data_IF_937249686425
#
_entry.id   IF_937249686425
#
_cell.length_a   1.000
_cell.length_b   1.000
_cell.length_c   1.000
_cell.angle_alpha   90.00
_cell.angle_beta   90.00
_cell.angle_gamma   90.00
#
_symmetry.space_group_name_H-M   'P 1'
#
loop_
_entity.id
_entity.type
_entity.pdbx_description
1 polymer ?
#
# COMPACT_ATOMS: atom_id res chain seq x y z
N UNK A 1 -35.52 1.84 -19.84
CA UNK A 1 -35.57 2.53 -18.65
C UNK A 1 -34.95 1.86 -17.24
N UNK A 2 -34.01 2.21 -16.93
CA UNK A 2 -33.18 1.76 -15.73
C UNK A 2 -33.13 2.56 -14.53
N UNK A 3 -33.94 2.23 -13.39
CA UNK A 3 -34.42 3.00 -12.69
C UNK A 3 -32.77 3.26 -11.98
N UNK A 4 -32.45 4.19 -11.66
CA UNK A 4 -31.08 5.14 -11.43
C UNK A 4 -32.02 5.16 -10.10
N UNK A 5 -31.98 4.76 -8.91
CA UNK A 5 -32.20 5.12 -7.44
C UNK A 5 -31.45 5.94 -6.70
N UNK A 6 -31.94 6.86 -7.25
CA UNK A 6 -32.14 8.27 -6.64
C UNK A 6 -32.06 8.18 -4.82
N UNK A 7 -31.01 7.75 -4.44
CA UNK A 7 -30.77 7.92 -2.68
C UNK A 7 -30.40 9.35 -3.03
N UNK A 8 -31.05 10.30 -3.29
CA UNK A 8 -29.91 11.89 -2.37
C UNK A 8 -29.62 11.62 -0.93
N UNK A 9 -29.17 10.87 -1.17
CA UNK A 9 -27.85 10.58 0.46
C UNK A 9 -27.66 11.65 0.74
N UNK A 10 -28.20 12.33 1.82
CA UNK A 10 -27.64 13.60 2.64
C UNK A 10 -26.29 13.10 2.61
N UNK A 11 -25.26 13.69 3.01
CA UNK A 11 -23.73 13.51 3.72
C UNK A 11 -24.34 14.17 5.29
N UNK A 12 -23.57 13.43 6.17
CA UNK A 12 -23.74 13.16 7.50
C UNK A 12 -22.57 14.58 7.70
N UNK A 13 -22.74 15.52 8.86
CA UNK A 13 -21.82 16.50 8.85
C UNK A 13 -21.14 15.97 9.99
N UNK A 14 -19.63 15.71 9.55
CA UNK A 14 -19.14 15.15 10.86
C UNK A 14 -19.17 16.04 12.52
N UNK A 15 -19.66 16.96 12.21
CA UNK A 15 -20.17 18.21 13.62
C UNK A 15 -20.87 17.17 14.28
N UNK A 16 -21.87 16.41 13.51
CA UNK A 16 -23.06 15.51 14.08
C UNK A 16 -22.56 14.46 15.31
N UNK A 17 -21.98 14.20 14.77
CA UNK A 17 -20.64 12.63 15.39
C UNK A 17 -19.99 13.51 16.71
N UNK A 18 -20.15 12.83 17.88
CA UNK A 18 -19.80 13.43 18.91
C UNK A 18 -18.27 12.78 19.18
N UNK A 19 -17.45 13.01 19.49
CA UNK A 19 -15.60 13.10 19.40
C UNK A 19 -15.57 11.72 20.29
N UNK A 20 -14.97 10.87 20.51
CA UNK A 20 -14.50 10.64 21.46
C UNK A 20 -15.27 9.56 22.54
N UNK A 21 -16.23 9.21 21.67
CA UNK A 21 -17.37 8.39 22.52
C UNK A 21 -17.42 6.47 22.70
N UNK A 22 -17.21 6.01 22.10
CA UNK A 22 -16.57 4.46 21.40
C UNK A 22 -15.17 4.49 22.11
N UNK A 23 -15.39 3.53 22.39
CA UNK A 23 -13.86 2.99 22.94
C UNK A 23 -13.35 2.33 21.57
N UNK A 24 -11.63 2.07 21.42
CA UNK A 24 -11.32 1.88 20.62
C UNK A 24 -11.41 0.28 19.90
N UNK A 25 -11.66 -0.16 19.41
CA UNK A 25 -11.67 -1.51 19.04
C UNK A 25 -10.35 -2.34 18.90
N UNK A 26 -9.85 -3.50 20.03
CA UNK A 26 -9.19 -4.34 19.61
C UNK A 26 -9.18 -5.13 18.45
N UNK A 27 -8.12 -5.02 17.46
CA UNK A 27 -7.99 -5.97 16.39
C UNK A 27 -7.51 -7.86 16.61
N UNK A 28 -8.55 -8.47 15.94
CA UNK A 28 -8.46 -9.47 16.24
C UNK A 28 -6.79 -10.33 16.24
N UNK A 29 -5.88 -11.26 16.96
CA UNK A 29 -5.00 -11.29 16.46
C UNK A 29 -4.98 -13.16 16.31
N UNK A 30 -4.37 -13.24 14.78
CA UNK A 30 -4.34 -14.62 14.71
C UNK A 30 -3.07 -14.87 14.34
N UNK A 31 -2.66 -16.14 15.28
CA UNK A 31 -0.99 -16.80 15.00
C UNK A 31 -0.72 -17.22 13.55
N UNK A 32 0.41 -16.86 12.91
CA UNK A 32 0.83 -17.54 11.34
C UNK A 32 1.54 -18.49 11.38
N UNK A 33 1.86 -18.97 12.63
CA UNK A 33 2.39 -20.23 13.09
C UNK A 33 1.96 -21.15 14.03
N UNK A 34 2.28 -22.12 14.18
CA UNK A 34 1.92 -23.47 15.62
C UNK A 34 3.17 -23.28 16.67
N UNK A 35 2.94 -23.67 17.80
CA UNK A 35 3.46 -24.09 18.63
C UNK A 35 3.38 -25.28 19.25
N UNK A 36 4.79 -26.02 18.30
CA UNK A 36 4.71 -27.72 19.13
C UNK A 36 5.59 -27.51 20.00
N UNK A 37 5.59 -28.33 21.29
CA UNK A 37 5.93 -28.50 22.03
C UNK A 37 7.53 -27.36 22.60
N UNK A 38 6.88 -26.05 22.53
CA UNK A 38 7.32 -24.92 22.91
C UNK A 38 8.20 -24.62 21.63
N UNK A 39 8.34 -24.86 20.21
CA UNK A 39 9.03 -24.52 19.17
C UNK A 39 7.75 -23.91 18.32
N UNK A 40 8.20 -22.95 17.76
CA UNK A 40 7.54 -22.64 16.46
C UNK A 40 7.64 -23.06 15.43
N UNK A 41 6.32 -23.40 14.44
CA UNK A 41 6.27 -24.60 13.46
C UNK A 41 5.45 -23.63 12.16
N UNK A 42 5.84 -23.95 10.86
CA UNK A 42 4.62 -23.21 9.74
C UNK A 42 3.34 -23.41 10.26
N UNK A 43 2.54 -22.54 9.44
CA UNK A 43 0.92 -22.86 9.88
C UNK A 43 0.23 -22.49 8.61
N UNK A 44 -0.85 -22.87 8.13
CA UNK A 44 -1.39 -22.55 7.04
C UNK A 44 -2.75 -21.92 7.65
N UNK A 45 -3.29 -20.82 7.29
CA UNK A 45 -4.36 -19.66 7.45
C UNK A 45 -5.38 -19.94 6.03
N UNK A 46 -6.86 -20.08 6.58
CA UNK A 46 -7.45 -19.47 5.62
C UNK A 46 -8.47 -17.87 6.25
N UNK A 47 -8.17 -17.22 5.10
CA UNK A 47 -8.42 -16.02 5.56
C UNK A 47 -9.26 -15.24 4.19
N UNK A 48 -10.85 -15.09 5.32
CA UNK A 48 -12.24 -15.03 3.84
C UNK A 48 -12.16 -13.53 3.80
N UNK A 49 -12.63 -12.31 2.54
CA UNK A 49 -13.21 -11.31 2.41
C UNK A 49 -14.83 -11.47 2.77
N UNK A 50 -15.50 -10.95 3.62
CA UNK A 50 -16.50 -11.16 3.73
C UNK A 50 -17.75 -9.57 3.30
N UNK A 51 -18.74 -9.74 3.42
CA UNK A 51 -19.51 -8.44 3.38
C UNK A 51 -20.42 -8.45 4.33
N UNK A 52 -20.02 -6.93 5.25
CA UNK A 52 -20.57 -7.33 6.54
C UNK A 52 -21.42 -5.72 7.16
N UNK A 53 -22.16 -5.67 8.02
CA UNK A 53 -22.42 -4.14 8.45
C UNK A 53 -21.35 -3.97 9.61
N UNK A 54 -21.05 -2.72 9.39
CA UNK A 54 -19.35 -2.48 11.03
C UNK A 54 -20.37 -1.30 10.98
N UNK A 55 -20.21 -1.04 12.62
CA UNK A 55 -21.13 0.04 13.59
C UNK A 55 -19.65 0.90 13.80
N UNK A 56 -18.98 2.13 12.85
CA UNK A 56 -17.97 3.12 13.27
C UNK A 56 -18.08 4.06 14.03
N UNK A 57 -19.60 4.74 14.61
CA UNK A 57 -19.73 5.60 15.65
C UNK A 57 -21.32 5.16 16.18
N UNK A 58 -21.35 4.89 17.45
CA UNK A 58 -22.58 5.02 18.52
C UNK A 58 -23.97 5.58 17.71
N UNK A 59 -23.89 6.95 17.19
CA UNK A 59 -24.38 7.88 16.56
C UNK A 59 -24.79 7.90 14.97
N UNK A 60 -23.93 6.98 14.45
CA UNK A 60 -24.13 6.64 13.16
C UNK A 60 -24.81 4.76 13.10
N UNK A 61 -25.47 5.17 12.14
CA UNK A 61 -26.11 3.70 11.18
C UNK A 61 -25.35 2.84 10.97
N UNK A 62 -25.02 1.12 11.12
CA UNK A 62 -24.23 0.02 10.79
C UNK A 62 -24.64 0.70 9.36
N UNK A 63 -22.65 0.52 8.73
CA UNK A 63 -22.29 0.69 7.38
C UNK A 63 -22.17 -0.55 6.66
N UNK A 64 -22.60 -0.74 5.38
CA UNK A 64 -21.94 -1.97 4.48
C UNK A 64 -20.79 -1.55 4.36
N UNK A 65 -19.71 -2.95 4.46
CA UNK A 65 -18.47 -3.29 4.54
C UNK A 65 -17.50 -4.51 3.87
N UNK A 66 -16.63 -4.06 3.62
CA UNK A 66 -15.97 -5.54 2.96
C UNK A 66 -15.09 -5.82 4.54
N UNK A 67 -14.73 -6.57 4.96
CA UNK A 67 -13.66 -7.86 6.00
C UNK A 67 -13.42 -8.77 5.76
N UNK A 68 -12.15 -8.52 6.05
CA UNK A 68 -11.09 -9.81 6.49
C UNK A 68 -11.67 -10.79 7.35
N UNK A 69 -11.64 -11.89 7.58
CA UNK A 69 -11.69 -12.60 8.96
C UNK A 69 -11.47 -14.87 8.45
N UNK A 70 -11.47 -15.20 9.32
CA UNK A 70 -11.21 -16.69 9.02
C UNK A 70 -13.00 -16.89 8.89
N UNK A 71 -14.07 -16.11 9.71
CA UNK A 71 -14.97 -16.63 8.99
C UNK A 71 -16.08 -14.95 8.65
N UNK A 72 -17.41 -15.27 8.23
CA UNK A 72 -18.05 -14.16 8.02
C UNK A 72 -18.60 -13.40 9.52
N UNK A 73 -18.14 -14.50 10.41
CA UNK A 73 -18.23 -13.81 12.13
C UNK A 73 -17.70 -13.32 12.79
N UNK A 74 -16.07 -13.51 12.41
CA UNK A 74 -14.78 -13.31 13.20
C UNK A 74 -14.29 -11.77 12.08
N UNK A 75 -15.00 -11.63 10.84
CA UNK A 75 -14.54 -10.49 9.97
C UNK A 75 -14.53 -9.53 10.64
N UNK A 76 -13.55 -8.40 10.76
CA UNK A 76 -13.58 -7.56 11.33
C UNK A 76 -13.24 -5.99 10.37
N UNK A 77 -13.27 -4.72 10.68
CA UNK A 77 -12.30 -3.63 10.28
C UNK A 77 -12.07 -3.02 11.10
N UNK A 78 -10.47 -2.81 11.34
CA UNK A 78 -9.81 -3.58 9.75
C UNK A 78 -9.66 -5.44 9.98
N UNK A 79 -9.23 -5.97 9.13
CA UNK A 79 -9.20 -7.39 9.43
C UNK A 79 -8.32 -7.79 10.35
N UNK A 80 -8.06 -9.18 11.27
CA UNK A 80 -7.33 -9.59 12.10
C UNK A 80 -6.02 -9.22 11.79
N UNK A 81 -5.40 -8.80 13.37
CA UNK A 81 -3.84 -8.79 12.88
C UNK A 81 -2.99 -10.17 12.62
N UNK A 82 -2.10 -10.60 11.59
CA UNK A 82 -1.44 -11.91 11.51
C UNK A 82 -0.02 -11.07 12.29
N UNK A 83 0.21 -12.48 13.47
CA UNK A 83 1.63 -12.19 13.87
C UNK A 83 2.10 -13.40 13.27
N UNK A 84 3.30 -13.52 12.91
CA UNK A 84 4.25 -14.17 12.15
C UNK A 84 5.85 -14.15 13.31
N UNK A 85 6.63 -14.95 13.17
CA UNK A 85 7.90 -15.23 13.69
C UNK A 85 8.97 -15.26 12.27
N UNK A 86 10.05 -14.19 13.00
CA UNK A 86 11.07 -14.21 11.32
C UNK A 86 11.87 -15.71 11.60
N UNK A 87 11.32 -15.80 10.18
CA UNK A 87 11.98 -17.23 9.22
C UNK A 87 10.78 -18.89 9.74
N UNK A 88 9.70 -18.36 10.11
CA UNK A 88 8.96 -19.32 10.28
C UNK A 88 8.26 -18.75 9.42
N UNK A 89 7.82 -20.19 8.02
CA UNK A 89 7.06 -19.62 7.13
C UNK A 89 5.48 -19.72 7.60
N UNK A 90 4.75 -18.72 7.20
CA UNK A 90 3.20 -18.48 7.16
C UNK A 90 2.59 -18.60 5.58
N UNK A 91 1.53 -19.36 5.48
CA UNK A 91 0.81 -19.64 4.39
C UNK A 91 -0.24 -19.19 4.75
N UNK A 92 -0.90 -18.24 3.50
CA UNK A 92 -2.69 -18.01 3.83
C UNK A 92 -3.26 -18.10 2.13
N UNK A 93 -4.33 -18.75 2.36
CA UNK A 93 -5.41 -18.91 1.22
C UNK A 93 -5.90 -17.72 1.46
N UNK A 94 -6.13 -16.84 0.66
CA UNK A 94 -7.20 -16.14 0.64
C UNK A 94 -8.26 -16.08 -0.13
N UNK A 95 -9.34 -15.88 0.27
CA UNK A 95 -10.83 -16.49 0.05
C UNK A 95 -11.81 -15.18 -0.09
N UNK A 96 -12.21 -15.15 -1.65
CA UNK A 96 -13.04 -13.91 -1.83
C UNK A 96 -14.75 -14.95 -2.60
N UNK A 97 -15.40 -14.39 -0.77
CA UNK A 97 -16.66 -14.37 -0.60
C UNK A 97 -17.39 -13.53 -0.87
N UNK A 98 -17.11 -12.19 -1.38
CA UNK A 98 -17.96 -11.12 -1.71
C UNK A 98 -18.96 -11.42 -2.60
N UNK A 99 -20.08 -10.63 -2.47
CA UNK A 99 -20.86 -10.43 -3.75
C UNK A 99 -20.79 -10.43 -4.97
N UNK A 100 -21.52 -10.28 -5.81
CA UNK A 100 -21.76 -10.42 -7.84
C UNK A 100 -21.11 -8.43 -7.73
N UNK A 101 -21.74 -7.82 -7.03
CA UNK A 101 -21.84 -6.06 -7.22
C UNK A 101 -21.09 -5.40 -5.98
N UNK A 102 -20.44 -4.72 -6.57
CA UNK A 102 -19.58 -3.76 -5.34
C UNK A 102 -20.52 -2.98 -4.66
N UNK A 103 -20.01 -2.53 -3.58
CA UNK A 103 -21.12 -1.56 -2.41
C UNK A 103 -20.65 -0.19 -2.73
N UNK A 104 -19.42 0.04 -3.23
CA UNK A 104 -19.07 1.31 -4.02
C UNK A 104 -18.86 1.35 -5.35
N UNK A 105 -19.32 2.83 -5.81
CA UNK A 105 -18.57 3.09 -7.38
C UNK A 105 -17.76 3.13 -7.65
N UNK A 106 -17.79 2.23 -9.27
CA UNK A 106 -16.04 2.26 -9.45
C UNK A 106 -16.63 2.60 -10.89
N UNK A 107 -15.53 3.22 -11.64
CA UNK A 107 -14.96 3.46 -13.27
C UNK A 107 -14.62 2.99 -13.85
N UNK A 108 -15.59 2.36 -14.90
CA UNK A 108 -15.26 1.07 -15.81
C UNK A 108 -14.45 1.79 -17.12
N UNK A 109 -13.99 3.19 -17.54
CA UNK A 109 -13.43 3.20 -18.50
C UNK A 109 -12.22 3.52 -18.01
N UNK A 110 -11.35 3.55 -16.57
CA UNK A 110 -10.52 3.20 -16.26
C UNK A 110 -10.15 1.46 -16.40
N UNK A 111 -8.45 1.22 -17.23
CA UNK A 111 -7.67 0.02 -16.79
C UNK A 111 -7.99 -1.34 -15.65
N UNK A 112 -8.95 -1.91 -15.41
CA UNK A 112 -9.75 -2.53 -14.53
C UNK A 112 -9.31 -4.06 -14.35
N UNK A 113 -9.43 -4.55 -13.52
CA UNK A 113 -9.72 -5.80 -13.32
C UNK A 113 -11.24 -6.09 -13.97
N UNK A 114 -11.70 -6.57 -14.70
CA UNK A 114 -12.97 -6.80 -15.29
C UNK A 114 -13.05 -8.52 -15.81
N UNK A 115 -14.09 -9.62 -14.74
CA UNK A 115 -14.46 -11.07 -15.29
C UNK A 115 -14.92 -10.58 -16.49
N UNK A 116 -14.80 -11.66 -16.71
CA UNK A 116 -15.22 -12.50 -18.74
C UNK A 116 -17.06 -12.17 -18.31
N UNK A 117 -17.75 -12.48 -17.07
CA UNK A 117 -18.95 -12.77 -16.91
C UNK A 117 -19.87 -11.62 -16.44
N UNK A 118 -18.62 -10.71 -16.37
CA UNK A 118 -19.40 -9.32 -15.54
C UNK A 118 -19.65 -9.51 -14.60
N UNK A 119 -19.21 -10.83 -13.61
CA UNK A 119 -19.78 -11.17 -11.91
C UNK A 119 -19.02 -10.92 -11.41
N UNK A 120 -19.26 -11.03 -10.23
CA UNK A 120 -17.74 -11.04 -9.03
C UNK A 120 -17.00 -9.85 -8.97
N UNK A 121 -16.34 -9.44 -7.34
CA UNK A 121 -15.76 -8.55 -7.38
C UNK A 121 -14.30 -9.27 -7.70
N UNK A 122 -13.25 -8.63 -8.08
CA UNK A 122 -12.07 -9.02 -8.00
C UNK A 122 -11.18 -9.05 -7.07
N UNK A 123 -10.23 -9.48 -6.84
CA UNK A 123 -10.20 -9.21 -5.48
C UNK A 123 -8.51 -10.05 -5.69
N UNK A 124 -7.45 -9.10 -5.07
CA UNK A 124 -6.24 -10.35 -4.73
C UNK A 124 -5.15 -9.36 -3.66
N UNK A 125 -4.44 -10.12 -2.90
CA UNK A 125 -4.76 -9.92 -1.48
C UNK A 125 -2.62 -9.44 -1.49
N UNK A 126 -2.13 -7.82 -1.24
CA UNK A 126 -0.54 -7.58 -1.17
C UNK A 126 -0.48 -7.81 0.13
N UNK A 127 0.38 -8.52 0.59
CA UNK A 127 1.62 -8.14 1.74
C UNK A 127 2.36 -6.79 1.55
N UNK A 128 2.14 -5.75 1.87
CA UNK A 128 2.87 -4.42 2.18
C UNK A 128 4.16 -4.44 2.52
N UNK A 129 5.07 -4.40 2.19
CA UNK A 129 6.51 -4.13 2.87
C UNK A 129 6.67 -6.02 2.79
N UNK A 130 6.67 -6.99 2.44
CA UNK A 130 6.76 -8.14 2.66
C UNK A 130 8.17 -8.65 1.49
N UNK A 131 8.76 -9.35 2.00
CA UNK A 131 9.51 -10.12 0.93
C UNK A 131 9.66 -11.50 0.74
N UNK A 132 8.72 -12.36 0.01
CA UNK A 132 8.15 -13.18 -0.83
C UNK A 132 8.13 -12.53 -2.16
N UNK A 133 8.32 -14.58 -3.13
CA UNK A 133 8.23 -14.85 -4.03
C UNK A 133 6.86 -13.83 -5.00
N UNK A 134 7.13 -13.73 -6.17
CA UNK A 134 6.19 -12.97 -7.26
C UNK A 134 4.62 -13.26 -7.04
N UNK A 135 4.28 -14.91 -7.33
CA UNK A 135 3.22 -15.62 -7.34
C UNK A 135 2.51 -14.90 -5.71
N UNK A 136 3.19 -14.88 -4.55
CA UNK A 136 2.50 -15.07 -3.39
C UNK A 136 2.45 -12.90 -3.46
N UNK A 137 2.82 -12.36 -4.03
CA UNK A 137 3.23 -11.01 -4.17
C UNK A 137 1.83 -9.72 -3.94
N UNK A 138 1.01 -10.36 -4.87
CA UNK A 138 -0.39 -10.07 -4.93
C UNK A 138 -0.63 -9.05 -6.02
N UNK A 139 0.56 -9.49 -7.05
CA UNK A 139 0.44 -8.84 -7.96
C UNK A 139 -0.75 -8.35 -9.08
N UNK A 140 -1.02 -7.23 -9.43
CA UNK A 140 -2.39 -6.79 -9.41
C UNK A 140 -3.83 -7.38 -10.71
N UNK A 141 -2.66 -8.03 -11.36
CA UNK A 141 -3.08 -8.99 -12.30
C UNK A 141 -3.44 -10.50 -12.28
N UNK A 142 -3.06 -10.39 -10.61
CA UNK A 142 -3.65 -11.85 -10.40
C UNK A 142 -4.86 -11.95 -9.52
N UNK A 143 -5.94 -10.97 -9.83
CA UNK A 143 -6.99 -11.56 -9.13
C UNK A 143 -7.97 -12.44 -9.01
N UNK A 144 -8.63 -12.33 -8.52
CA UNK A 144 -9.92 -13.71 -8.60
C UNK A 144 -10.74 -13.37 -7.88
N UNK A 145 -11.93 -13.72 -8.88
CA UNK A 145 -13.30 -13.64 -8.39
C UNK A 145 -13.67 -14.66 -6.51
N UNK A 146 -15.37 -14.70 -6.54
CA UNK A 146 -15.83 -15.08 -5.40
C UNK A 146 -15.35 -16.62 -5.57
N UNK A 147 -14.66 -17.49 -5.09
CA UNK A 147 -14.87 -19.37 -4.88
C UNK A 147 -13.91 -19.38 -6.13
N UNK A 148 -12.92 -18.49 -6.15
CA UNK A 148 -12.09 -18.49 -7.57
C UNK A 148 -12.44 -19.15 -8.96
N UNK A 149 -13.73 -18.58 -9.20
CA UNK A 149 -14.57 -18.92 -10.58
C UNK A 149 -13.89 -18.52 -11.64
N UNK A 150 -13.47 -16.96 -11.39
CA UNK A 150 -12.59 -16.55 -12.54
C UNK A 150 -11.43 -15.95 -12.17
N UNK A 151 -10.10 -16.13 -12.70
CA UNK A 151 -9.11 -15.07 -12.27
C UNK A 151 -8.11 -14.52 -13.30
N UNK A 152 -7.50 -13.39 -12.88
CA UNK A 152 -6.90 -12.78 -13.64
C UNK A 152 -5.43 -13.01 -14.56
N UNK A 153 -4.90 -12.88 -15.61
CA UNK A 153 -4.23 -13.46 -16.35
C UNK A 153 -3.01 -13.71 -15.87
N UNK A 154 -2.36 -13.39 -14.55
CA UNK A 154 -1.00 -13.70 -14.35
C UNK A 154 -1.32 -14.54 -12.54
N UNK A 155 -2.73 -14.83 -12.45
CA UNK A 155 -3.01 -15.34 -11.54
C UNK A 155 -1.91 -17.47 -12.02
N UNK A 156 -1.37 -17.80 -10.60
CA UNK A 156 -0.72 -18.63 -10.52
C UNK A 156 -0.72 -19.67 -9.28
N UNK A 157 -1.29 -18.76 -8.62
CA UNK A 157 -0.99 -19.60 -6.95
C UNK A 157 -2.29 -19.49 -6.31
N UNK A 158 -3.02 -19.92 -5.60
CA UNK A 158 -4.23 -20.58 -4.36
C UNK A 158 -3.73 -19.71 -2.91
N UNK A 159 -2.56 -20.49 -2.75
CA UNK A 159 -2.08 -20.81 -1.00
C UNK A 159 -0.58 -19.72 -0.92
N UNK A 160 -0.67 -18.34 -0.48
CA UNK A 160 0.48 -17.53 -0.87
C UNK A 160 1.50 -18.14 0.63
N UNK A 161 2.48 -17.98 0.18
CA UNK A 161 4.14 -18.39 0.93
C UNK A 161 4.66 -16.96 1.13
N UNK A 162 4.68 -17.01 2.88
CA UNK A 162 5.30 -15.87 3.30
C UNK A 162 6.71 -16.81 4.27
N UNK A 163 8.01 -16.89 3.63
CA UNK A 163 9.16 -17.03 4.43
C UNK A 163 9.40 -16.32 5.53
N UNK A 164 8.58 -14.70 5.72
CA UNK A 164 8.94 -14.69 7.13
C UNK A 164 10.77 -13.95 7.59
N UNK A 165 11.20 -13.99 6.38
CA UNK A 165 12.93 -13.91 6.19
C UNK A 165 13.66 -12.73 6.20
N UNK A 166 12.82 -11.67 7.03
CA UNK A 166 13.04 -10.46 7.08
C UNK A 166 13.20 -9.95 8.29
N UNK A 167 13.74 -8.45 8.49
CA UNK A 167 13.17 -7.68 10.12
C UNK A 167 12.29 -7.85 10.51
N UNK A 168 11.88 -7.75 11.59
CA UNK A 168 10.95 -7.64 12.37
C UNK A 168 10.52 -6.23 12.52
N UNK A 169 9.39 -6.72 12.60
CA UNK A 169 8.51 -5.16 12.38
C UNK A 169 6.77 -5.23 11.66
N UNK A 170 6.28 -3.63 11.35
CA UNK A 170 4.88 -3.74 11.12
C UNK A 170 4.83 -4.01 9.78
N UNK A 171 4.53 -5.05 8.81
CA UNK A 171 3.41 -4.97 7.44
C UNK A 171 2.08 -4.28 7.96
N UNK A 172 1.62 -4.91 6.93
CA UNK A 172 -0.16 -4.69 6.73
C UNK A 172 -0.10 -5.30 4.95
N UNK A 173 -1.75 -5.85 5.28
CA UNK A 173 -1.71 -6.70 4.19
C UNK A 173 -3.65 -5.70 3.41
N UNK A 174 -3.29 -5.83 2.56
CA UNK A 174 -4.84 -5.14 1.89
C UNK A 174 -4.98 -5.46 0.21
N UNK A 175 -5.71 -5.56 -0.46
CA UNK A 175 -6.52 -5.38 -1.68
C UNK A 175 -6.04 -4.92 -2.83
N UNK A 176 -5.04 -5.51 -3.85
CA UNK A 176 -4.51 -4.79 -4.87
C UNK A 176 -4.53 -5.22 -6.20
N UNK A 177 -6.19 -5.23 -6.36
CA UNK A 177 -6.87 -5.35 -7.58
C UNK A 177 -6.65 -4.47 -8.74
N UNK A 178 -6.52 -4.68 -9.76
CA UNK A 178 -6.17 -3.59 -10.84
C UNK A 178 -7.43 -2.30 -11.16
N UNK A 179 -7.13 -1.00 -11.12
CA UNK A 179 -8.53 -0.61 -11.08
C UNK A 179 -9.38 -0.51 -10.38
N UNK A 180 -9.34 -1.45 -9.11
CA UNK A 180 -10.19 -1.45 -8.16
C UNK A 180 -9.81 -1.42 -6.34
N UNK A 181 -8.39 -1.26 -6.96
CA UNK A 181 -7.63 -0.88 -5.11
C UNK A 181 -8.24 -0.12 -4.13
N UNK A 182 -8.40 1.10 -4.90
CA UNK A 182 -9.04 2.24 -4.29
C UNK A 182 -10.25 1.91 -3.58
N UNK A 183 -11.04 1.47 -3.97
CA UNK A 183 -12.73 1.02 -3.89
C UNK A 183 -12.53 -0.34 -2.99
N UNK A 184 -11.70 -1.08 -2.98
CA UNK A 184 -11.62 -2.56 -2.58
C UNK A 184 -11.04 -2.02 -0.70
N UNK A 185 -9.87 -1.05 -0.97
CA UNK A 185 -9.48 -0.64 0.77
C UNK A 185 -10.51 0.17 0.95
N UNK A 186 -11.50 1.52 0.22
CA UNK A 186 -12.59 1.83 0.69
C UNK A 186 -13.19 1.16 1.52
N UNK A 187 -13.78 0.05 1.02
CA UNK A 187 -14.95 -0.70 1.66
C UNK A 187 -14.28 -1.53 2.56
N UNK A 188 -13.16 -1.35 2.72
CA UNK A 188 -12.60 -2.10 4.12
C UNK A 188 -11.62 -3.09 4.57
N UNK A 189 -11.18 -3.94 2.97
CA UNK A 189 -10.25 -4.70 3.02
C UNK A 189 -8.88 -4.46 3.20
N UNK A 190 -8.56 -4.02 4.42
CA UNK A 190 -7.09 -3.70 5.37
C UNK A 190 -7.24 -4.61 6.59
N UNK A 191 -5.80 -4.77 6.54
CA UNK A 191 -5.14 -5.74 7.94
C UNK A 191 -3.88 -5.16 8.19
N UNK A 192 -3.82 -5.63 9.14
CA UNK A 192 -1.96 -5.77 9.91
C UNK A 192 -1.40 -7.00 10.22
N UNK A 193 -0.34 -6.86 9.44
CA UNK A 193 0.98 -8.02 9.77
C UNK A 193 2.45 -7.88 10.27
N UNK A 194 2.60 -8.34 11.53
CA UNK A 194 3.70 -8.05 12.37
C UNK A 194 4.50 -9.50 11.96
N UNK A 195 6.09 -8.94 11.81
CA UNK A 195 6.37 -10.03 12.17
C UNK A 195 7.64 -9.36 13.48
N UNK A 196 7.86 -10.93 14.02
CA UNK A 196 8.44 -10.57 15.40
C UNK A 196 9.64 -11.91 15.49
N UNK A 197 10.85 -10.93 15.94
CA UNK A 197 12.27 -11.67 16.13
C UNK A 197 12.57 -11.22 17.93
N UNK A 198 12.28 -12.97 18.82
CA UNK A 198 12.45 -12.58 20.19
C UNK A 198 13.78 -12.25 20.35
N UNK A 199 14.79 -12.62 19.46
CA UNK A 199 16.20 -12.92 20.20
C UNK A 199 17.16 -11.59 19.87
N UNK A 200 16.39 -10.64 18.63
CA UNK A 200 16.59 -8.86 18.24
C UNK A 200 15.86 -8.10 18.63
N UNK A 201 14.54 -8.33 19.77
CA UNK A 201 14.26 -7.44 19.91
C UNK A 201 13.83 -7.49 21.49
N UNK A 202 13.79 -8.97 22.12
CA UNK A 202 13.88 -8.96 23.69
C UNK A 202 15.18 -8.48 24.05
N UNK A 203 16.45 -8.20 23.72
CA UNK A 203 17.22 -7.58 24.68
C UNK A 203 17.01 -5.90 24.61
N UNK A 204 15.81 -5.24 23.56
CA UNK A 204 15.26 -3.98 23.37
C UNK A 204 14.50 -3.49 24.76
N UNK A 205 13.92 -4.51 26.15
CA UNK A 205 12.99 -4.16 26.48
C UNK A 205 11.46 -3.13 26.23
N UNK A 206 11.03 -3.29 25.13
CA UNK A 206 9.78 -2.51 24.44
C UNK A 206 8.89 -2.98 25.16
N UNK A 207 7.73 -2.46 25.43
CA UNK A 207 6.37 -3.25 25.98
C UNK A 207 5.56 -4.12 24.73
N UNK A 208 5.96 -5.26 25.42
CA UNK A 208 5.35 -6.52 24.08
C UNK A 208 4.38 -7.68 24.51
N UNK A 209 3.62 -7.28 25.16
CA UNK A 209 2.03 -7.33 25.83
C UNK A 209 0.95 -6.81 25.27
N UNK A 210 -0.04 -7.88 24.52
CA UNK A 210 -1.56 -7.32 24.15
C UNK A 210 -2.41 -6.13 24.71
N UNK A 211 -1.42 -5.46 26.58
CA UNK A 211 -1.95 -4.68 26.76
C UNK A 211 -1.40 -3.53 26.11
N UNK A 212 -0.19 -3.52 26.20
CA UNK A 212 0.76 -2.52 25.93
C UNK A 212 1.20 -2.15 23.94
N UNK A 213 1.23 -3.42 23.20
CA UNK A 213 1.53 -3.30 22.30
C UNK A 213 0.30 -3.45 21.43
N UNK A 214 -0.03 -2.50 20.87
CA UNK A 214 -1.60 -2.14 20.00
C UNK A 214 -1.11 -1.56 18.65
N UNK A 215 -1.71 -2.76 17.52
CA UNK A 215 -1.65 -1.95 16.50
C UNK A 215 -2.96 -1.24 16.50
N UNK A 216 -2.66 0.21 15.62
CA UNK A 216 -3.03 1.40 15.53
C UNK A 216 -3.64 1.39 13.46
N UNK A 217 -4.43 0.88 12.84
CA UNK A 217 -4.49 1.23 12.05
C UNK A 217 -5.55 2.42 11.41
N UNK A 218 -5.31 3.68 11.15
CA UNK A 218 -5.81 4.91 10.74
C UNK A 218 -6.02 5.29 9.29
N UNK A 219 -7.29 5.66 9.05
CA UNK A 219 -8.00 5.87 7.70
C UNK A 219 -9.00 6.64 7.85
N UNK A 220 -9.75 7.51 6.95
CA UNK A 220 -10.27 8.11 6.85
C UNK A 220 -11.59 7.70 6.01
N UNK A 221 -12.94 8.19 6.07
CA UNK A 221 -14.28 8.36 5.79
C UNK A 221 -14.94 9.37 5.37
N UNK A 222 -16.31 9.08 4.12
CA UNK A 222 -17.27 10.36 4.36
C UNK A 222 -18.60 9.18 4.57
N UNK A 223 -19.37 9.72 5.18
CA UNK A 223 -20.81 8.62 5.40
C UNK A 223 -22.16 9.66 4.99
N UNK A 224 -22.91 8.84 4.41
CA UNK A 224 -24.40 9.56 4.32
C UNK A 224 -24.75 9.53 5.45
N UNK A 225 -26.54 9.90 5.49
CA UNK A 225 -27.48 9.85 6.49
C UNK A 225 -27.68 8.69 7.14
N UNK A 226 -27.60 7.82 5.70
CA UNK A 226 -28.16 6.16 5.88
C UNK A 226 -26.68 5.29 6.73
N UNK A 227 -25.85 6.22 6.59
CA UNK A 227 -24.74 5.12 7.31
C UNK A 227 -24.21 4.60 6.35
N UNK A 228 -24.09 4.65 5.13
CA UNK A 228 -23.38 4.10 3.99
C UNK A 228 -22.16 5.42 3.87
N UNK A 229 -20.72 4.18 3.11
CA UNK A 229 -19.88 5.09 2.71
C UNK A 229 -19.93 5.70 1.31
N UNK A 230 -20.01 7.34 1.62
CA UNK A 230 -19.96 8.22 0.05
C UNK A 230 -18.38 8.11 -0.43
N UNK A 231 -18.05 7.52 -1.69
CA UNK A 231 -17.33 8.09 -2.46
C UNK A 231 -17.65 9.32 -3.69
N UNK A 232 -16.88 10.25 -3.75
CA UNK A 232 -17.50 11.10 -4.93
C UNK A 232 -16.94 10.46 -5.93
N UNK A 233 -17.96 10.11 -7.21
CA UNK A 233 -18.06 9.33 -8.29
C UNK A 233 -18.60 10.58 -9.42
N UNK A 234 -19.03 12.04 -9.19
CA UNK A 234 -19.51 12.98 -9.86
C UNK A 234 -18.15 13.67 -10.87
N UNK A 235 -18.05 12.80 -12.01
CA UNK A 235 -17.04 13.88 -13.02
C UNK A 235 -17.59 14.61 -13.41
N UNK A 236 -16.98 15.47 -14.51
CA UNK A 236 -17.52 16.75 -15.35
C UNK A 236 -17.33 16.06 -17.04
N UNK A 237 -17.85 14.71 -17.03
CA UNK A 237 -18.09 14.29 -18.24
C UNK A 237 -19.03 13.60 -17.73
N UNK A 238 -20.34 13.92 -18.41
CA UNK A 238 -21.97 13.61 -18.16
C UNK A 238 -22.11 12.34 -19.15
N UNK A 239 -21.60 12.19 -19.71
CA UNK A 239 -21.30 10.48 -20.11
C UNK A 239 -20.95 9.23 -19.92
N UNK A 240 -19.40 9.83 -18.79
CA UNK A 240 -19.07 8.90 -18.41
C UNK A 240 -19.45 9.15 -16.76
N UNK A 241 -20.22 8.01 -16.24
CA UNK A 241 -20.33 8.01 -14.50
C UNK A 241 -20.69 6.36 -14.48
N UNK A 242 -20.31 5.67 -13.53
CA UNK A 242 -19.36 7.01 -12.42
C UNK A 242 -17.91 7.34 -12.93
N UNK A 243 -17.21 8.47 -12.64
CA UNK A 243 -16.36 8.71 -12.95
C UNK A 243 -15.20 8.58 -11.77
N UNK A 244 -13.74 8.14 -12.36
CA UNK A 244 -12.40 8.28 -11.63
C UNK A 244 -11.97 10.17 -10.92
N UNK A 245 -11.87 9.61 -9.30
CA UNK A 245 -11.28 11.17 -9.44
C UNK A 245 -9.91 11.01 -8.72
N UNK A 246 -9.18 12.34 -8.61
CA UNK A 246 -8.15 11.94 -8.76
C UNK A 246 -7.71 11.80 -7.18
N UNK A 247 -8.41 12.45 -6.23
CA UNK A 247 -8.17 11.90 -5.10
C UNK A 247 -9.49 11.60 -4.52
N UNK A 248 -9.27 11.01 -3.01
CA UNK A 248 -10.26 10.83 -2.24
C UNK A 248 -9.96 11.58 -0.62
N UNK A 249 -10.45 12.20 0.10
CA UNK A 249 -10.27 12.98 1.13
C UNK A 249 -11.74 12.89 2.21
N UNK A 250 -11.39 11.80 3.49
CA UNK A 250 -12.71 11.72 3.98
C UNK A 250 -12.68 12.94 5.23
N UNK A 251 -14.01 13.06 5.52
CA UNK A 251 -14.02 14.24 7.06
C UNK A 251 -14.06 13.72 8.10
N UNK A 252 -13.85 11.97 8.24
CA UNK A 252 -14.46 11.45 9.56
C UNK A 252 -13.29 10.41 9.82
N UNK A 253 -12.34 10.78 11.12
CA UNK A 253 -10.93 9.94 10.72
C UNK A 253 -11.54 8.43 11.89
N UNK A 254 -11.27 7.55 11.35
CA UNK A 254 -11.28 6.23 11.80
C UNK A 254 -10.05 5.60 12.00
N UNK A 255 -10.31 4.96 13.97
CA UNK A 255 -8.72 3.82 14.47
C UNK A 255 -9.25 3.04 14.53
N UNK A 256 -8.95 2.18 13.87
CA UNK A 256 -9.45 0.52 14.19
C UNK A 256 -10.90 -0.14 14.24
N UNK A 257 -11.73 0.92 13.22
CA UNK A 257 -12.82 0.41 12.60
C UNK A 257 -13.81 1.37 13.81
N UNK A 258 -12.98 2.41 14.78
CA UNK A 258 -14.39 3.37 15.23
C UNK A 258 -13.74 4.73 15.00
N UNK A 259 -15.04 5.65 14.62
CA UNK A 259 -14.68 7.25 14.62
C UNK A 259 -14.21 7.79 15.43
N UNK A 260 -13.09 8.49 15.91
CA UNK A 260 -12.65 9.41 16.77
C UNK A 260 -12.77 8.82 18.19
N UNK A 261 -11.98 7.31 18.35
CA UNK A 261 -12.06 6.31 19.49
C UNK A 261 -11.80 7.05 20.31
N UNK A 262 -11.75 6.89 21.94
CA UNK A 262 -10.64 7.07 23.05
C UNK A 262 -10.14 5.67 23.32
N UNK A 263 -9.14 6.03 23.81
CA UNK A 263 -8.68 4.65 24.97
C UNK A 263 -8.14 5.40 25.85
N UNK A 264 -8.11 4.22 26.88
CA UNK A 264 -7.66 4.56 28.51
C UNK A 264 -6.81 3.52 28.60
N UNK A 265 -5.66 4.69 28.85
CA UNK A 265 -4.40 4.10 28.76
C UNK A 265 -4.02 4.36 30.82
N UNK A 266 -3.36 3.04 30.96
CA UNK A 266 -2.69 3.05 32.34
C UNK A 266 -1.44 3.78 32.85
N UNK A 267 -0.52 4.17 32.06
CA UNK A 267 0.54 4.68 31.50
C UNK A 267 0.37 6.22 31.04
N UNK A 268 0.94 7.16 31.56
CA UNK A 268 0.91 8.62 31.08
C UNK A 268 1.50 9.06 29.73
N UNK A 269 2.52 7.89 29.15
CA UNK A 269 3.26 7.91 28.08
C UNK A 269 2.54 6.71 26.81
N UNK A 270 2.95 7.36 25.34
CA UNK A 270 2.57 6.30 24.47
C UNK A 270 4.17 6.15 23.80
N UNK A 271 4.19 4.88 23.00
CA UNK A 271 5.06 5.07 22.28
C UNK A 271 4.30 4.71 20.47
N UNK A 272 4.53 5.65 19.81
CA UNK A 272 3.97 5.36 18.61
C UNK A 272 5.89 4.71 17.58
N UNK A 273 5.55 3.71 17.55
CA UNK A 273 6.33 2.86 16.70
C UNK A 273 5.77 3.08 15.19
N UNK A 274 6.56 3.53 14.31
CA UNK A 274 6.24 3.49 12.70
C UNK A 274 6.62 1.85 12.11
N UNK A 275 6.38 1.64 10.95
CA UNK A 275 6.75 1.14 9.92
C UNK A 275 8.34 0.71 9.62
N UNK A 276 8.61 1.76 9.78
CA UNK A 276 10.51 2.33 9.13
C UNK A 276 10.95 0.83 9.92
N UNK A 277 12.01 -0.17 9.03
CA UNK A 277 12.65 -0.92 9.55
C UNK A 277 13.70 -0.49 10.42
N UNK A 278 14.19 -0.59 11.76
CA UNK A 278 15.01 -0.59 12.61
C UNK A 278 16.21 0.00 12.67
N UNK A 279 17.47 0.75 12.32
CA UNK A 279 18.55 0.77 12.59
C UNK A 279 18.98 -0.40 14.12
N UNK A 280 19.75 -0.82 14.29
CA UNK A 280 19.84 -1.55 14.98
C UNK A 280 21.08 -0.37 16.33
N UNK A 281 20.93 -0.94 17.54
CA UNK A 281 21.17 0.01 18.30
C UNK A 281 22.66 0.52 18.69
N UNK A 282 23.67 -0.49 18.18
CA UNK A 282 25.34 -0.71 18.66
C UNK A 282 26.11 0.44 17.86
N UNK A 283 24.99 1.28 17.12
CA UNK A 283 26.07 2.26 16.01
C UNK A 283 25.74 1.39 14.95
N UNK A 284 25.53 2.08 13.79
CA UNK A 284 25.32 1.10 11.92
C UNK A 284 26.26 1.51 11.26
N UNK A 285 27.14 -0.28 11.46
CA UNK A 285 27.55 -0.45 10.28
C UNK A 285 27.04 -0.78 9.29
N UNK A 286 26.10 -0.55 9.01
CA UNK A 286 25.62 -0.86 7.14
C UNK A 286 25.39 0.56 6.62
N UNK A 287 25.58 1.70 7.26
CA UNK A 287 25.78 3.08 6.51
C UNK A 287 27.28 3.18 5.80
N UNK A 288 28.31 2.81 6.05
CA UNK A 288 29.71 2.64 5.73
C UNK A 288 29.69 1.57 4.34
N UNK A 289 28.44 0.32 4.92
CA UNK A 289 28.96 -1.03 3.92
C UNK A 289 27.89 -0.78 2.47
N UNK A 290 26.99 0.86 2.91
CA UNK A 290 25.60 0.86 2.03
C UNK A 290 25.74 1.88 1.04
N UNK A 291 26.89 2.72 1.38
CA UNK A 291 27.44 3.79 0.10
C UNK A 291 26.83 3.74 -0.81
N UNK A 292 26.54 4.71 -1.81
CA UNK A 292 26.07 4.90 -3.20
C UNK A 292 27.26 4.38 -4.24
N UNK A 293 28.41 4.41 -3.67
CA UNK A 293 29.48 3.39 -4.07
C UNK A 293 29.38 2.39 -4.77
N UNK A 294 28.54 1.44 -4.00
CA UNK A 294 27.87 0.03 -4.18
C UNK A 294 27.10 0.07 -5.41
N UNK A 295 26.35 1.14 -6.31
CA UNK A 295 25.29 0.74 -6.76
C UNK A 295 25.75 0.23 -7.72
N UNK A 296 24.93 -0.77 -8.78
CA UNK A 296 25.23 -1.42 -9.88
C UNK A 296 24.84 -0.77 -10.97
N UNK A 297 23.75 0.46 -11.05
CA UNK A 297 23.03 1.11 -11.74
C UNK A 297 22.43 2.53 -10.93
N UNK A 298 22.53 3.76 -12.24
CA UNK A 298 21.58 4.55 -11.42
C UNK A 298 20.20 5.21 -12.74
N UNK A 299 19.15 4.93 -11.89
CA UNK A 299 18.19 5.51 -12.79
C UNK A 299 17.34 7.02 -12.37
N UNK A 300 16.92 7.12 -13.56
CA UNK A 300 15.93 8.59 -13.11
C UNK A 300 14.48 7.90 -13.34
N UNK A 301 13.21 8.01 -12.33
CA UNK A 301 11.98 8.07 -12.47
C UNK A 301 11.17 9.33 -12.13
N UNK A 302 10.92 9.41 -13.45
CA UNK A 302 9.60 10.79 -13.35
C UNK A 302 8.33 10.78 -13.19
N UNK A 303 7.66 11.43 -12.43
CA UNK A 303 6.25 11.40 -11.70
C UNK A 303 5.72 12.51 -12.77
N UNK A 304 4.52 12.07 -13.42
CA UNK A 304 3.56 13.26 -14.36
C UNK A 304 2.23 13.24 -13.98
N UNK A 305 1.60 14.36 -14.04
CA UNK A 305 0.48 14.35 -13.98
C UNK A 305 -0.23 14.73 -15.54
N UNK A 306 -1.50 14.01 -15.85
CA UNK A 306 -1.77 15.09 -17.28
C UNK A 306 -3.01 15.20 -17.27
N UNK A 307 -3.75 16.57 -17.89
CA UNK A 307 -4.53 17.37 -17.63
C UNK A 307 -5.41 17.24 -19.00
N UNK A 308 -6.75 17.52 -19.08
CA UNK A 308 -7.47 17.44 -19.66
C UNK A 308 -7.24 18.78 -20.64
N UNK A 309 -8.17 19.72 -21.41
CA UNK A 309 -8.39 20.90 -22.16
C UNK A 309 -8.92 21.73 -21.20
N UNK A 310 -9.28 21.35 -19.98
CA UNK A 310 -10.08 21.98 -18.62
C UNK A 310 -9.10 21.90 -17.38
N UNK A 311 -8.04 21.74 -17.53
CA UNK A 311 -7.22 20.99 -16.73
C UNK A 311 -7.53 20.83 -15.70
N UNK A 312 -8.45 19.46 -15.71
CA UNK A 312 -8.46 18.27 -14.95
C UNK A 312 -7.74 16.87 -14.82
N UNK A 313 -7.33 16.45 -14.50
CA UNK A 313 -6.33 15.42 -14.22
C UNK A 313 -6.99 13.91 -15.02
N UNK A 314 -6.33 13.45 -15.84
CA UNK A 314 -6.89 12.25 -16.79
C UNK A 314 -6.10 11.28 -16.29
N UNK A 315 -5.02 11.21 -16.21
CA UNK A 315 -3.84 9.90 -15.68
C UNK A 315 -3.11 10.45 -14.93
N UNK A 316 -2.19 9.81 -14.19
CA UNK A 316 -0.66 9.80 -14.04
C UNK A 316 0.28 9.04 -14.10
N UNK A 317 0.94 9.10 -14.78
CA UNK A 317 2.04 8.19 -15.21
C UNK A 317 3.65 8.29 -14.49
N UNK A 318 4.25 7.28 -14.39
CA UNK A 318 5.61 6.92 -14.09
C UNK A 318 6.52 7.12 -14.87
N UNK A 319 7.61 7.16 -15.26
CA UNK A 319 8.51 7.77 -16.67
C UNK A 319 7.16 8.18 -17.79
N UNK A 320 6.36 8.55 -17.97
CA UNK A 320 5.69 9.05 -19.30
C UNK A 320 4.77 7.68 -19.60
N UNK A 321 4.60 6.70 -18.65
CA UNK A 321 4.12 5.56 -19.74
C UNK A 321 2.81 4.65 -18.57
N UNK A 322 1.64 3.88 -19.51
CA UNK A 322 1.09 3.64 -18.44
C UNK A 322 1.25 1.80 -17.77
N UNK A 323 0.59 1.15 -17.35
CA UNK A 323 0.51 0.23 -16.40
C UNK A 323 1.00 -1.35 -17.76
N UNK A 324 0.29 -0.70 -18.73
CA UNK A 324 0.40 -1.95 -20.02
C UNK A 324 1.45 -1.53 -20.81
N UNK A 325 2.01 -1.21 -20.97
CA UNK A 325 3.49 -1.08 -21.24
C UNK A 325 4.57 -1.61 -21.40
N UNK A 326 5.65 -2.45 -21.80
CA UNK A 326 6.54 -2.79 -21.98
C UNK A 326 7.33 -2.33 -20.54
N UNK A 327 7.65 -3.38 -19.54
CA UNK A 327 8.22 -3.38 -18.45
C UNK A 327 9.60 -2.58 -18.73
N UNK A 328 10.16 -1.69 -17.93
CA UNK A 328 11.46 -0.95 -18.27
C UNK A 328 12.20 -0.88 -16.90
N UNK A 329 12.15 -1.01 -15.92
CA UNK A 329 12.62 -1.52 -14.55
C UNK A 329 13.35 -2.73 -14.28
N UNK A 330 13.78 -2.97 -14.75
CA UNK A 330 15.18 -4.72 -14.75
C UNK A 330 15.67 -4.71 -13.53
N UNK A 331 15.49 -4.26 -12.69
CA UNK A 331 17.43 -4.23 -11.82
C UNK A 331 17.67 -5.81 -11.43
N UNK A 332 18.76 -6.06 -11.21
CA UNK A 332 19.42 -7.20 -10.87
C UNK A 332 19.44 -7.84 -9.64
N UNK A 333 18.66 -9.05 -9.06
CA UNK A 333 18.70 -9.76 -8.26
C UNK A 333 19.94 -9.17 -7.46
N UNK A 334 19.84 -9.63 -5.93
CA UNK A 334 21.21 -9.13 -5.48
C UNK A 334 21.85 -8.05 -5.28
N UNK A 335 21.38 -6.98 -6.41
CA UNK A 335 22.02 -5.61 -6.49
C UNK A 335 21.45 -4.58 -5.91
N UNK A 336 22.31 -3.53 -5.28
CA UNK A 336 21.79 -2.46 -5.37
C UNK A 336 21.50 -1.13 -6.17
N UNK A 337 20.37 0.04 -6.34
CA UNK A 337 20.40 0.97 -7.17
C UNK A 337 20.27 1.99 -6.53
N UNK A 338 21.13 3.18 -7.39
CA UNK A 338 20.40 4.53 -7.10
C UNK A 338 19.44 5.10 -8.03
N UNK A 339 18.24 5.55 -7.27
CA UNK A 339 17.01 6.20 -8.19
C UNK A 339 16.89 7.46 -7.69
N UNK A 340 17.05 8.38 -8.86
CA UNK A 340 16.99 9.84 -8.73
C UNK A 340 15.11 9.99 -9.22
N UNK A 341 14.31 10.00 -7.98
CA UNK A 341 12.66 9.94 -8.36
C UNK A 341 12.43 11.53 -8.32
N UNK A 342 12.13 11.75 -9.30
CA UNK A 342 12.02 13.45 -9.92
C UNK A 342 10.05 13.55 -9.84
N UNK A 343 9.81 14.61 -8.53
CA UNK A 343 8.58 15.18 -8.83
C UNK A 343 8.45 16.30 -9.82
N UNK A 344 7.73 16.19 -10.78
CA UNK A 344 6.94 16.97 -11.83
C UNK A 344 5.75 17.55 -11.53
N UNK A 345 4.92 16.83 -10.39
CA UNK A 345 3.58 17.32 -10.38
C UNK A 345 3.58 18.18 -9.27
N UNK A 346 2.29 18.97 -8.90
CA UNK A 346 1.95 19.46 -7.77
C UNK A 346 1.98 18.90 -6.76
N UNK A 347 1.42 17.05 -6.56
CA UNK A 347 1.26 16.90 -5.55
C UNK A 347 2.17 16.07 -4.91
N UNK A 348 2.23 15.59 -3.48
CA UNK A 348 2.82 14.92 -3.04
C UNK A 348 2.45 13.09 -3.34
N UNK A 349 3.66 12.65 -3.75
CA UNK A 349 3.55 11.56 -4.16
C UNK A 349 4.47 10.63 -3.00
N UNK A 350 3.51 9.54 -2.55
CA UNK A 350 4.61 8.12 -1.15
C UNK A 350 4.56 7.30 -2.40
N UNK A 351 6.20 7.30 -2.72
CA UNK A 351 6.48 6.06 -3.98
C UNK A 351 6.32 4.60 -3.11
N UNK A 352 5.61 3.89 -3.20
CA UNK A 352 6.07 2.66 -2.69
C UNK A 352 7.02 1.66 -3.99
N UNK A 353 7.87 1.10 -3.48
CA UNK A 353 8.40 -0.25 -4.28
C UNK A 353 8.23 -1.53 -3.38
N UNK A 354 7.51 -2.81 -4.36
CA UNK A 354 7.64 -4.40 -3.52
C UNK A 354 8.81 -4.76 -3.85
N UNK A 355 8.99 -5.50 -3.27
CA UNK A 355 10.36 -6.53 -2.81
C UNK A 355 11.49 -5.72 -2.46
N UNK A 356 11.74 -4.31 -3.02
CA UNK A 356 12.78 -3.90 -2.45
C UNK A 356 12.90 -2.77 -1.57
N UNK A 357 13.67 -2.57 -0.55
CA UNK A 357 13.22 -1.55 0.90
C UNK A 357 14.61 -0.94 0.22
N UNK A 358 14.65 0.58 0.53
CA UNK A 358 15.33 1.92 0.22
C UNK A 358 15.91 2.65 1.43
N UNK A 359 16.69 3.38 0.93
CA UNK A 359 16.97 4.34 2.36
C UNK A 359 17.12 5.86 1.14
N UNK A 360 16.35 6.44 2.06
CA UNK A 360 16.64 7.65 1.51
C UNK A 360 17.67 8.99 1.66
N UNK A 361 18.46 9.28 0.89
CA UNK A 361 19.85 9.62 0.77
C UNK A 361 19.41 11.86 0.86
N UNK A 362 19.02 12.26 -0.09
CA UNK A 362 18.39 13.22 0.12
C UNK A 362 17.34 13.72 -1.02
N UNK A 363 16.23 15.47 -0.65
CA UNK A 363 15.28 15.29 -1.55
C UNK A 363 16.49 16.63 -2.14
N UNK A 364 16.83 17.69 -3.45
CA UNK A 364 17.19 18.25 -4.16
C UNK A 364 16.10 18.96 -4.82
N UNK A 365 16.08 20.24 -4.56
CA UNK A 365 14.80 21.25 -5.43
C UNK A 365 14.86 21.36 -6.47
N UNK A 366 13.97 21.12 -7.56
CA UNK A 366 14.40 21.56 -8.94
C UNK A 366 14.70 23.27 -8.93
N UNK A 367 15.59 23.67 -9.97
CA UNK A 367 15.70 25.11 -10.60
C UNK A 367 15.26 25.10 -11.84
N UNK A 368 14.75 26.58 -12.03
CA UNK A 368 13.67 26.90 -13.94
C UNK A 368 12.90 25.17 -13.64
N UNK A 369 11.99 25.19 -13.27
CA UNK A 369 11.37 23.72 -13.10
C UNK A 369 10.00 23.86 -14.20
N UNK A 370 9.89 24.98 -14.90
CA UNK A 370 9.42 25.11 -15.87
C UNK A 370 10.03 25.04 -17.17
N UNK A 371 11.29 25.34 -17.51
CA UNK A 371 12.45 24.52 -18.61
C UNK A 371 12.65 23.08 -18.66
N UNK A 372 12.50 22.99 -17.27
CA UNK A 372 13.16 21.38 -17.13
C UNK A 372 11.63 20.64 -17.41
N UNK A 373 10.59 20.69 -17.17
CA UNK A 373 9.51 20.38 -17.08
C UNK A 373 9.26 20.12 -18.56
N UNK A 374 9.11 21.27 -19.36
CA UNK A 374 8.79 21.30 -21.03
C UNK A 374 9.82 20.78 -21.62
N UNK A 375 11.28 20.09 -21.10
CA UNK A 375 12.18 19.33 -21.95
C UNK A 375 11.52 17.65 -21.32
N UNK A 376 10.95 17.53 -20.49
CA UNK A 376 10.93 16.54 -19.50
C UNK A 376 9.45 15.46 -20.46
N UNK A 377 8.58 16.55 -20.42
CA UNK A 377 7.39 16.22 -21.27
C UNK A 377 7.32 15.89 -23.17
N UNK A 378 8.23 16.63 -23.36
CA UNK A 378 8.72 16.38 -24.81
C UNK A 378 9.52 15.26 -25.30
N UNK A 379 10.51 14.79 -24.07
CA UNK A 379 11.67 13.46 -24.60
C UNK A 379 11.81 12.62 -23.44
N UNK A 380 11.03 12.81 -22.23
CA UNK A 380 10.52 11.55 -20.94
C UNK A 380 12.27 11.16 -20.51
N UNK A 381 13.09 12.06 -20.59
CA UNK A 381 14.41 11.27 -20.36
C UNK A 381 15.64 12.45 -19.48
N UNK A 382 15.55 12.53 -18.57
CA UNK A 382 16.23 13.48 -17.85
C UNK A 382 17.72 13.51 -17.92
N UNK A 383 18.52 12.67 -18.35
CA UNK A 383 19.60 12.90 -18.48
C UNK A 383 19.84 13.71 -20.45
N UNK A 384 19.00 13.67 -21.04
CA UNK A 384 18.69 14.42 -22.53
C UNK A 384 18.75 16.06 -22.22
N UNK A 385 17.59 15.87 -20.97
CA UNK A 385 17.14 17.43 -20.36
C UNK A 385 18.03 17.68 -19.39
N UNK A 386 19.19 17.50 -19.78
CA UNK A 386 20.65 18.12 -18.75
C UNK A 386 19.84 18.29 -17.06
N UNK A 387 19.37 16.88 -16.58
CA UNK A 387 19.02 17.62 -15.13
C UNK A 387 19.96 18.13 -14.20
N UNK A 388 20.92 17.89 -14.23
CA UNK A 388 22.54 18.34 -13.36
C UNK A 388 22.51 19.80 -13.13
N UNK A 389 22.12 20.65 -14.60
CA UNK A 389 21.84 22.07 -14.38
C UNK A 389 20.38 21.89 -13.77
N UNK A 390 19.82 21.32 -13.23
CA UNK A 390 18.41 21.93 -13.05
C UNK A 390 18.65 21.44 -11.25
N UNK A 391 19.40 20.23 -10.56
CA UNK A 391 19.49 19.91 -9.46
C UNK A 391 20.33 20.76 -8.37
N UNK A 392 19.94 22.14 -8.23
CA UNK A 392 20.79 23.28 -7.78
C UNK A 392 20.11 23.59 -6.57
N UNK A 393 18.68 23.79 -6.73
CA UNK A 393 18.13 24.40 -4.99
C UNK A 393 18.20 23.95 -3.87
N UNK A 394 17.74 23.80 -2.99
CA UNK A 394 17.55 23.63 -1.42
C UNK A 394 17.64 22.18 -1.17
N UNK A 395 18.52 22.10 -0.65
CA UNK A 395 18.79 20.18 -0.32
C UNK A 395 18.37 20.37 0.98
N UNK A 396 17.25 19.00 1.47
CA UNK A 396 16.36 18.95 2.28
C UNK A 396 17.32 17.81 3.11
N UNK A 397 17.49 17.89 4.22
CA UNK A 397 17.68 16.55 5.06
C UNK A 397 16.56 15.54 5.32
N UNK A 398 17.20 14.12 5.78
CA UNK A 398 16.03 13.32 5.38
C UNK A 398 16.06 13.24 7.63
N UNK A 399 14.53 13.50 7.72
CA UNK A 399 14.60 13.72 9.08
C UNK A 399 14.95 12.31 9.85
N UNK A 400 15.26 12.21 11.12
CA UNK A 400 15.79 11.24 11.86
C UNK A 400 14.83 10.12 12.07
N UNK A 401 13.69 10.37 12.01
CA UNK A 401 12.68 9.15 11.91
C UNK A 401 12.44 8.09 10.60
N UNK A 402 12.66 9.06 9.91
CA UNK A 402 13.03 8.84 7.93
C UNK A 402 14.52 8.15 7.53
N UNK A 403 15.30 8.43 8.35
CA UNK A 403 16.64 8.05 8.05
C UNK A 403 17.00 6.07 7.69
N UNK A 404 16.22 5.35 8.15
CA UNK A 404 16.22 3.66 8.22
C UNK A 404 15.48 3.53 6.76
N UNK A 405 15.81 2.39 6.38
CA UNK A 405 15.83 1.34 5.40
C UNK A 405 13.87 1.87 5.91
N UNK A 406 13.35 1.54 4.35
CA UNK A 406 11.59 1.59 3.82
C UNK A 406 11.45 1.14 2.67
N UNK A 407 9.66 1.13 2.57
CA UNK A 407 9.52 0.82 1.42
C UNK A 407 8.38 1.57 0.63
N UNK A 408 8.39 2.33 1.41
CA UNK A 408 7.48 3.87 1.23
C UNK A 408 8.19 5.00 1.31
N UNK A 409 8.26 6.50 0.55
CA UNK A 409 8.67 7.70 1.03
C UNK A 409 7.75 8.45 0.19
N UNK A 410 7.63 10.09 0.78
CA UNK A 410 7.04 10.83 -0.06
C UNK A 410 7.80 11.64 -0.82
N UNK A 411 7.66 11.46 -1.71
CA UNK A 411 8.51 12.55 -3.20
C UNK A 411 7.74 13.82 -3.27
N UNK A 412 8.30 14.81 -2.66
CA UNK A 412 7.46 16.29 -2.45
C UNK A 412 7.65 16.74 -4.08
N UNK A 413 6.81 17.72 -4.02
CA UNK A 413 6.39 18.61 -5.86
C UNK A 413 7.56 19.41 -5.99
N UNK A 414 8.17 18.86 -7.19
CA UNK A 414 9.54 20.10 -7.43
C UNK A 414 10.90 19.47 -6.97
N UNK A 415 11.17 18.40 -6.27
CA UNK A 415 12.01 17.98 -6.07
C UNK A 415 12.80 16.72 -6.75
N UNK A 416 13.84 16.77 -6.76
CA UNK A 416 14.85 15.04 -7.00
C UNK A 416 14.80 14.34 -5.66
N UNK A 417 14.20 13.36 -5.56
CA UNK A 417 14.60 12.46 -4.26
C UNK A 417 15.98 11.28 -4.94
N UNK A 418 16.60 11.45 -3.44
CA UNK A 418 17.51 10.33 -4.39
C UNK A 418 17.56 9.39 -3.26
N UNK A 419 17.11 8.27 -3.83
CA UNK A 419 17.16 6.74 -2.52
C UNK A 419 18.09 5.84 -3.83
N UNK A 420 18.72 5.31 -2.20
CA UNK A 420 19.47 3.58 -2.35
C UNK A 420 18.33 2.66 -2.18
N UNK A 421 18.00 2.04 -3.39
CA UNK A 421 17.30 0.82 -3.36
C UNK A 421 18.15 -0.78 -3.42
N UNK A 422 17.59 -1.54 -2.74
CA UNK A 422 18.42 -3.21 -2.26
C UNK A 422 17.22 -4.04 -2.82
N UNK A 423 17.84 -4.77 -3.97
CA UNK A 423 16.91 -5.92 -4.55
C UNK A 423 17.78 -7.60 -4.15
N UNK A 424 18.13 -7.21 -2.47
CA UNK A 424 18.94 -8.40 -1.57
C UNK A 424 18.32 -8.51 -0.27
N UNK A 425 18.48 -9.19 0.31
CA UNK A 425 18.33 -8.88 2.54
C UNK A 425 19.18 -7.68 2.92
N UNK A 426 18.48 -6.92 3.32
CA UNK A 426 19.17 -5.62 3.61
C UNK A 426 20.84 -5.79 4.79
N UNK A 427 20.08 -6.84 5.55
CA UNK A 427 21.06 -7.03 6.78
C UNK A 427 22.28 -8.15 7.02
N UNK A 428 22.23 -8.70 5.68
CA UNK A 428 23.05 -9.78 5.18
C UNK A 428 23.49 -9.80 3.76
N UNK A 429 23.11 -8.95 3.16
CA UNK A 429 23.58 -9.21 1.03
C UNK A 429 23.21 -10.70 0.80
N UNK A 430 22.51 -11.22 1.26
CA UNK A 430 22.47 -12.59 0.80
C UNK A 430 21.43 -12.53 -0.30
N UNK A 431 21.24 -13.33 -1.21
CA UNK A 431 19.84 -13.29 -2.08
C UNK A 431 19.12 -13.79 -1.77
N UNK A 432 17.64 -13.51 -1.79
CA UNK A 432 16.27 -13.87 -1.76
C UNK A 432 16.89 -15.67 -1.86
N UNK A 433 15.60 -16.29 -0.95
CA UNK A 433 15.31 -18.05 -0.76
C UNK A 433 14.55 -18.17 -1.61
N UNK A 434 13.70 -17.70 -2.46
CA UNK A 434 13.38 -17.50 -3.98
C UNK A 434 13.90 -17.34 -4.65
N UNK A 435 12.86 -17.29 -5.92
CA UNK A 435 13.82 -16.67 -7.38
C UNK A 435 12.95 -15.28 -7.47
N UNK A 436 13.01 -14.34 -7.24
CA UNK A 436 12.61 -12.95 -7.40
C UNK A 436 12.41 -12.91 -8.71
N UNK A 437 12.97 -13.22 -9.95
CA UNK A 437 12.99 -13.61 -11.25
C UNK A 437 11.81 -13.93 -12.05
N UNK A 438 10.93 -14.63 -11.34
CA UNK A 438 10.01 -15.15 -11.86
C UNK A 438 8.58 -14.44 -11.88
N UNK A 439 7.64 -14.96 -12.92
CA UNK A 439 6.66 -14.26 -13.17
C UNK A 439 5.18 -14.22 -11.86
N UNK A 440 4.38 -13.68 -11.64
CA UNK A 440 4.56 -12.26 -12.65
C UNK A 440 5.39 -11.36 -12.12
N UNK A 441 6.45 -11.23 -11.42
CA UNK A 441 6.82 -10.18 -11.24
C UNK A 441 6.47 -9.36 -9.84
N UNK A 442 6.97 -7.85 -9.95
CA UNK A 442 6.35 -6.97 -8.72
C UNK A 442 5.82 -5.58 -9.39
N UNK A 443 5.35 -4.51 -8.77
CA UNK A 443 5.36 -3.34 -9.09
C UNK A 443 5.95 -2.31 -8.19
N UNK A 444 5.61 -1.22 -8.76
CA UNK A 444 6.31 -0.30 -7.97
C UNK A 444 5.04 1.04 -8.18
N UNK A 445 5.00 2.23 -7.59
CA UNK A 445 3.76 2.88 -8.15
C UNK A 445 3.94 4.10 -6.65
N UNK A 446 3.20 5.10 -6.99
CA UNK A 446 2.66 5.88 -6.42
C UNK A 446 1.30 5.26 -5.22
N UNK A 447 1.41 5.45 -4.07
CA UNK A 447 0.50 4.75 -2.75
C UNK A 447 -0.70 5.84 -2.39
N UNK A 448 -0.89 7.26 -3.56
CA UNK A 448 -2.21 7.30 -3.12
C UNK A 448 -2.81 6.27 -4.26
N UNK A 449 -4.06 5.61 -3.71
CA UNK A 449 -4.95 4.77 -4.25
C UNK A 449 -5.38 5.27 -5.37
N UNK A 450 -5.78 6.84 -5.39
CA UNK A 450 -6.75 6.85 -6.81
C UNK A 450 -5.75 6.88 -8.16
N UNK A 451 -4.46 7.23 -7.67
CA UNK A 451 -3.43 7.41 -8.53
C UNK A 451 -3.09 6.07 -9.34
N UNK A 452 -2.78 5.55 -8.04
CA UNK A 452 -2.49 3.86 -8.74
C UNK A 452 -3.35 3.27 -9.26
N UNK A 453 -4.63 3.35 -9.21
CA UNK A 453 -5.63 2.82 -10.17
C UNK A 453 -6.15 3.53 -10.99
N UNK A 454 -5.66 4.79 -11.79
CA UNK A 454 -5.73 5.48 -13.21
C UNK A 454 -4.22 5.71 -13.39
N UNK A 455 -3.10 4.41 -12.93
CA UNK A 455 -2.29 3.92 -13.74
C UNK A 455 -0.88 5.00 -13.50
N UNK A 456 -0.72 5.01 -12.56
CA UNK A 456 0.24 5.87 -11.83
C UNK A 456 1.40 4.30 -10.88
N UNK A 457 1.11 3.68 -11.75
CA UNK A 457 1.98 1.92 -11.29
C UNK A 457 2.50 1.26 -12.37
N UNK A 458 3.50 0.99 -12.42
CA UNK A 458 4.50 0.26 -13.09
C UNK A 458 4.90 -1.32 -12.27
N UNK A 459 4.93 -1.81 -13.88
CA UNK A 459 6.02 -3.21 -13.56
C UNK A 459 7.17 -3.26 -12.75
N UNK A 460 7.23 -3.95 -12.15
CA UNK A 460 8.92 -4.50 -12.07
C UNK A 460 9.38 -5.56 -11.82
N UNK A 461 10.65 -5.82 -12.70
CA UNK A 461 11.05 -7.36 -13.20
C UNK A 461 12.28 -7.19 -13.13
N UNK A 462 12.71 -8.48 -11.88
CA UNK A 462 13.72 -8.43 -11.41
C UNK A 462 14.55 -9.53 -12.36
N UNK A 463 16.10 -9.27 -12.92
CA UNK A 463 16.66 -9.87 -13.54
C UNK A 463 18.15 -10.44 -13.07
N UNK A 464 18.76 -11.67 -13.52
CA UNK A 464 19.45 -12.50 -13.04
C UNK A 464 20.91 -11.81 -13.47
#
# INVERSE_FOLDING_TARGET
MLGVLSSSGQLISPSQLEMFVDEIQDMPRIQGFHVVNGVSKSKSLEIGMFKKHWKFHRDLPPTPVYAYGTSEHTATVPGPTIEAIHGIDTYVTWQNHLPSKHILPWDPTIPTAIPFTKKGIPTVVHLHGGIHEPESDGNTNSWFTAGFEEKGPTWTKKMYHYTNMQQPGNLWYHDHALGLTRVNLLAGLIGSYIIRHHDVEAPLGLPNCDEFDRPLIVFDRIFLKDGSIYMNSTGNNPNIHPQWRPEYFGDTIIVNGKAWPRMTSKSDFAILANNAPYPYPSGDPVNDANDMSSASQTRYIAMYEYTSAIDEPTHLYINGKSYDESVTETPMAGTSEVWNVINLTEDNHPLHIHLGLFMVMDQTELVKVEEFKSCMMRFNDAVKCQISKHTHGKRLEVPAHEKGWKNVYKMIPGYVTKILVKFSYIHSNASYTFDPTAEPGYVYHCHILDHEDNVMMRPLKLVK
#
